data_IF_190661320477
#
_entry.id   IF_190661320477
#
_cell.length_a   1.000
_cell.length_b   1.000
_cell.length_c   1.000
_cell.angle_alpha   90.00
_cell.angle_beta   90.00
_cell.angle_gamma   90.00
#
_symmetry.space_group_name_H-M   'P 1'
#
loop_
_entity.id
_entity.type
_entity.pdbx_description
1 polymer ?
#
# COMPACT_ATOMS: atom_id res chain seq x y z
N UNK A 1 -9.89 22.97 9.70
CA UNK A 1 -10.23 21.64 9.74
C UNK A 1 -10.67 21.14 8.25
N UNK A 2 -10.20 21.45 6.94
CA UNK A 2 -10.77 21.18 6.35
C UNK A 2 -9.94 20.60 5.06
N UNK A 3 -8.35 20.45 5.24
CA UNK A 3 -7.86 20.18 4.13
C UNK A 3 -7.30 18.51 4.41
N UNK A 4 -7.90 18.45 5.71
CA UNK A 4 -7.39 16.95 6.13
C UNK A 4 -7.58 15.77 5.12
N UNK A 5 -9.23 15.85 4.52
CA UNK A 5 -9.80 14.64 4.10
C UNK A 5 -9.54 15.06 2.45
N UNK A 6 -9.00 16.48 2.05
CA UNK A 6 -8.41 16.16 0.61
C UNK A 6 -7.03 15.33 0.56
N UNK A 7 -6.61 15.64 1.65
CA UNK A 7 -4.98 15.04 1.66
C UNK A 7 -5.14 13.52 1.52
N UNK A 8 -5.95 12.73 2.52
CA UNK A 8 -6.26 11.84 2.59
C UNK A 8 -6.97 10.97 1.28
N UNK A 9 -7.77 11.47 0.76
CA UNK A 9 -8.55 11.29 -0.78
C UNK A 9 -7.15 11.27 -1.87
N UNK A 10 -6.45 12.44 -1.72
CA UNK A 10 -5.01 12.40 -2.07
C UNK A 10 -4.31 11.46 -2.42
N UNK A 11 -4.35 10.95 -1.22
CA UNK A 11 -2.78 10.04 -0.71
C UNK A 11 -3.36 8.75 -1.47
N UNK A 12 -4.89 8.33 -0.99
CA UNK A 12 -5.35 7.33 -1.20
C UNK A 12 -5.66 6.54 -2.64
N UNK A 13 -5.67 8.00 -3.79
CA UNK A 13 -5.74 7.86 -5.18
C UNK A 13 -4.57 7.23 -5.74
N UNK A 14 -3.16 8.18 -5.27
CA UNK A 14 -1.60 8.03 -5.46
C UNK A 14 -1.63 6.97 -5.38
N UNK A 15 -1.93 6.03 -3.72
CA UNK A 15 -1.22 4.96 -3.42
C UNK A 15 -1.67 3.49 -4.32
N UNK A 16 -3.04 4.17 -4.50
CA UNK A 16 -4.24 3.17 -5.31
C UNK A 16 -3.54 3.08 -7.08
N UNK A 17 -3.30 3.83 -7.24
CA UNK A 17 -2.87 4.19 -8.88
C UNK A 17 -1.20 3.43 -8.65
N UNK A 18 -0.03 3.99 -7.66
CA UNK A 18 0.97 3.35 -7.35
C UNK A 18 0.94 1.30 -7.61
N UNK A 19 0.01 1.28 -6.78
CA UNK A 19 -0.42 -0.19 -6.17
C UNK A 19 -0.97 -1.04 -8.14
N UNK A 20 -1.48 -0.06 -8.85
CA UNK A 20 -2.08 -0.49 -10.22
C UNK A 20 -0.63 -0.72 -11.26
N UNK A 21 -0.06 0.38 -10.89
CA UNK A 21 1.08 0.23 -12.13
C UNK A 21 1.89 -0.98 -11.63
N UNK A 22 2.30 -0.87 -10.18
CA UNK A 22 2.79 -2.28 -10.17
C UNK A 22 2.37 -3.49 -9.99
N UNK A 23 1.12 -3.74 -10.09
CA UNK A 23 0.40 -5.02 -10.65
C UNK A 23 0.65 -5.29 -11.86
N UNK A 24 0.13 -4.20 -12.89
CA UNK A 24 0.52 -4.54 -14.39
C UNK A 24 1.80 -4.91 -14.54
N UNK A 25 2.49 -3.85 -14.05
CA UNK A 25 4.31 -4.56 -14.33
C UNK A 25 4.07 -5.90 -14.01
N UNK A 26 3.72 -5.93 -12.82
CA UNK A 26 4.18 -7.30 -12.23
C UNK A 26 3.35 -8.60 -13.06
N UNK A 27 2.39 -8.50 -13.28
CA UNK A 27 1.73 -9.25 -14.63
C UNK A 27 2.62 -9.69 -15.78
N UNK A 28 3.31 -8.95 -16.24
CA UNK A 28 3.96 -8.78 -17.58
C UNK A 28 5.43 -9.38 -16.93
N UNK A 29 6.45 -8.88 -15.99
CA UNK A 29 7.53 -9.18 -15.91
C UNK A 29 7.60 -10.55 -15.09
N UNK A 30 6.77 -10.87 -14.25
CA UNK A 30 7.24 -11.78 -13.07
C UNK A 30 6.80 -13.28 -13.80
N UNK A 31 7.61 -14.12 -13.06
CA UNK A 31 6.96 -15.57 -13.49
C UNK A 31 5.91 -16.23 -12.45
N UNK A 32 4.96 -16.91 -12.93
CA UNK A 32 3.52 -17.63 -11.57
C UNK A 32 4.47 -18.12 -10.63
N UNK A 33 3.83 -17.29 -9.57
CA UNK A 33 2.38 -16.98 -9.58
C UNK A 33 2.48 -15.99 -8.99
N UNK A 34 3.56 -15.05 -9.43
CA UNK A 34 4.24 -13.81 -9.21
C UNK A 34 3.17 -12.91 -10.31
N UNK A 35 2.84 -13.42 -11.09
CA UNK A 35 1.70 -12.66 -12.21
C UNK A 35 0.58 -12.62 -11.49
N UNK A 36 0.17 -13.54 -10.77
CA UNK A 36 -1.15 -13.21 -10.50
C UNK A 36 -1.55 -12.57 -9.65
N UNK A 37 -2.40 -11.29 -10.03
CA UNK A 37 -2.76 -9.83 -9.28
C UNK A 37 -3.43 -10.58 -7.45
N UNK A 38 -4.13 -11.12 -7.51
CA UNK A 38 -4.78 -11.56 -6.45
C UNK A 38 -3.48 -12.53 -5.37
N UNK A 39 -2.62 -12.82 -5.98
CA UNK A 39 -1.13 -12.99 -5.23
C UNK A 39 -0.12 -11.87 -4.65
N UNK A 40 -0.12 -11.58 -5.39
CA UNK A 40 0.66 -9.95 -5.43
C UNK A 40 -0.23 -9.07 -4.18
N UNK A 41 -1.33 -8.71 -4.45
CA UNK A 41 -2.00 -7.78 -3.80
C UNK A 41 -2.41 -8.44 -2.02
N UNK A 42 -2.51 -9.80 -2.48
CA UNK A 42 -2.55 -10.62 -1.15
C UNK A 42 -1.06 -9.91 -0.36
N UNK A 43 0.13 -10.48 -0.96
CA UNK A 43 1.09 -10.36 -0.27
C UNK A 43 1.66 -8.79 -0.12
N UNK A 44 1.16 -8.13 -0.43
CA UNK A 44 1.37 -6.45 -0.87
C UNK A 44 0.88 -5.97 0.79
N UNK A 45 -0.13 -6.14 0.72
CA UNK A 45 -1.46 -5.97 2.10
C UNK A 45 -0.58 -6.52 3.44
N UNK A 46 -0.08 -7.65 3.05
CA UNK A 46 0.38 -8.70 4.63
C UNK A 46 1.78 -7.59 4.82
N UNK A 47 2.72 -7.44 3.36
CA UNK A 47 3.80 -6.47 3.93
C UNK A 47 3.50 -5.25 4.65
N UNK A 48 2.54 -4.17 3.74
CA UNK A 48 1.72 -3.19 4.53
C UNK A 48 1.93 -3.43 6.05
N UNK A 49 0.75 -4.24 5.88
CA UNK A 49 -0.15 -4.37 7.34
C UNK A 49 1.38 -5.17 8.37
N UNK A 50 2.19 -5.69 8.36
CA UNK A 50 3.46 -5.86 8.96
C UNK A 50 4.47 -4.65 9.08
N UNK A 51 4.40 -3.64 8.52
CA UNK A 51 5.30 -2.58 8.52
C UNK A 51 4.40 -1.77 9.33
N UNK A 52 3.18 -1.45 9.45
CA UNK A 52 2.28 -0.53 10.03
C UNK A 52 2.67 -1.53 11.75
N UNK A 53 2.54 -2.57 12.22
CA UNK A 53 2.83 -3.11 13.19
C UNK A 53 3.67 -3.11 13.65
N UNK A 54 5.30 -3.12 12.96
CA UNK A 54 6.19 -2.84 13.29
C UNK A 54 6.45 -1.74 13.76
N UNK A 55 6.17 -0.33 12.97
CA UNK A 55 6.13 0.76 13.25
C UNK A 55 5.25 1.49 13.98
N UNK A 56 4.28 1.00 14.48
CA UNK A 56 3.20 1.31 15.46
C UNK A 56 3.64 1.71 16.63
N UNK A 57 4.58 1.38 17.38
CA UNK A 57 5.10 1.90 18.29
C UNK A 57 5.74 3.15 18.15
N UNK A 58 6.29 3.55 16.93
CA UNK A 58 6.74 5.29 16.62
C UNK A 58 5.33 6.38 16.27
N UNK A 59 4.22 5.74 16.48
CA UNK A 59 3.16 6.35 16.22
C UNK A 59 2.24 6.85 17.33
N UNK A 60 2.65 5.93 18.45
CA UNK A 60 2.35 5.47 19.51
C UNK A 60 3.15 6.80 20.47
N UNK A 61 4.42 7.08 20.31
CA UNK A 61 5.52 7.42 20.88
C UNK A 61 5.25 8.97 20.74
N UNK A 62 5.09 9.53 19.50
CA UNK A 62 4.41 10.89 19.22
C UNK A 62 3.22 11.69 19.16
N UNK A 63 2.38 11.92 20.43
CA UNK A 63 1.57 12.72 20.73
C UNK A 63 1.96 14.04 19.96
N UNK A 64 1.05 14.16 18.83
CA UNK A 64 0.66 15.28 18.12
C UNK A 64 0.11 16.39 19.22
#
# INVERSE_FOLDING_TARGET
MDIIWIAFALHLIVAGGIGFLIATIGRHRLPAPWNNPSFTVAISLCIGALITMATYQHWRIYPG
#
